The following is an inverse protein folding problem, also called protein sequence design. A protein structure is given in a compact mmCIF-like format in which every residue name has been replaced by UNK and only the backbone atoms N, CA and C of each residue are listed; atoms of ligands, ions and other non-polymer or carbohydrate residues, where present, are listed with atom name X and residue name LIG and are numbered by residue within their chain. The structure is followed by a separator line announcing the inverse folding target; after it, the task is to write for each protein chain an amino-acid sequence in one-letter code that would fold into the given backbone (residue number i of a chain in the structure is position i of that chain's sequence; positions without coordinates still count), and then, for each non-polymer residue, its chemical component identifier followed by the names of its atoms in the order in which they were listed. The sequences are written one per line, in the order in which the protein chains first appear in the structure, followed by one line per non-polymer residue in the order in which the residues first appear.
data_IF_461601122056
#
_entry.id   IF_461601122056
#
_cell.length_a   1.000
_cell.length_b   1.000
_cell.length_c   1.000
_cell.angle_alpha   90.00
_cell.angle_beta   90.00
_cell.angle_gamma   90.00
#
_symmetry.space_group_name_H-M   'P 1'
#
loop_
_entity.id
_entity.type
_entity.pdbx_description
1 polymer ?
#
# COMPACT_ATOMS: atom_id res chain seq x y z
N UNK A 1 4.52 -1.85 15.91
CA UNK A 1 4.39 -2.26 14.38
C UNK A 1 4.05 -0.35 14.07
N UNK A 2 5.20 -0.21 13.57
CA UNK A 2 5.46 1.21 12.74
C UNK A 2 4.26 1.43 11.13
N UNK A 3 3.19 2.25 12.05
CA UNK A 3 2.80 2.69 10.70
C UNK A 3 3.08 4.04 10.18
N UNK A 4 2.69 4.59 8.84
CA UNK A 4 3.01 5.74 8.74
C UNK A 4 2.85 7.00 9.45
N UNK A 5 1.25 6.56 10.13
CA UNK A 5 0.91 7.44 10.66
C UNK A 5 1.39 7.61 12.34
N UNK A 6 1.61 6.49 12.69
CA UNK A 6 2.26 6.46 13.64
C UNK A 6 3.54 7.17 14.30
N UNK A 7 4.28 7.99 13.23
CA UNK A 7 5.56 8.11 12.83
C UNK A 7 5.47 9.90 13.77
N UNK A 8 6.54 10.64 14.44
CA UNK A 8 6.19 11.81 14.45
C UNK A 8 7.12 12.69 13.09
N UNK A 9 7.66 13.98 13.40
CA UNK A 9 8.01 14.37 11.94
C UNK A 9 9.64 14.36 11.60
N UNK A 10 10.36 14.27 13.22
CA UNK A 10 11.31 13.68 13.53
C UNK A 10 12.08 12.46 12.96
N UNK A 11 11.16 11.85 13.44
CA UNK A 11 11.42 9.87 12.76
C UNK A 11 10.74 9.51 11.55
N UNK A 12 10.13 10.51 10.71
CA UNK A 12 9.64 10.17 9.45
C UNK A 12 10.62 10.80 8.59
N UNK A 13 11.49 11.96 9.01
CA UNK A 13 12.77 12.89 8.62
C UNK A 13 13.60 11.81 8.62
N UNK A 14 14.25 11.15 9.59
CA UNK A 14 15.29 10.02 9.57
C UNK A 14 15.25 9.24 8.74
N UNK A 15 14.08 8.29 8.38
CA UNK A 15 13.53 7.14 7.45
C UNK A 15 13.65 7.64 5.99
N UNK A 16 13.46 9.32 5.97
CA UNK A 16 13.44 9.61 4.58
C UNK A 16 15.19 10.00 4.24
N UNK A 17 15.87 10.64 4.76
CA UNK A 17 17.13 10.40 4.86
C UNK A 17 18.30 9.45 4.95
N UNK A 18 17.61 8.09 5.26
CA UNK A 18 18.22 6.78 5.41
C UNK A 18 17.56 6.17 3.54
N UNK A 19 16.58 6.68 3.19
CA UNK A 19 16.23 6.32 1.63
C UNK A 19 17.13 6.77 1.16
N UNK A 20 17.34 8.45 1.34
CA UNK A 20 18.49 9.06 -0.01
C UNK A 20 19.41 8.69 0.28
N UNK A 21 20.04 8.10 0.97
CA UNK A 21 21.72 7.52 0.87
C UNK A 21 21.41 6.31 0.17
N UNK A 22 20.62 5.84 -0.54
CA UNK A 22 20.39 4.75 -1.40
C UNK A 22 20.63 4.79 -3.13
N UNK A 23 21.89 4.75 -2.79
CA UNK A 23 22.32 5.27 -4.95
C UNK A 23 21.61 4.68 -5.64
N UNK A 24 20.22 3.81 -6.03
CA UNK A 24 19.26 3.45 -6.74
C UNK A 24 17.85 4.26 -6.65
N UNK A 25 17.80 4.97 -5.55
CA UNK A 25 16.48 5.69 -5.46
C UNK A 25 16.57 7.16 -5.78
N UNK A 26 15.62 7.12 -6.79
CA UNK A 26 15.99 8.74 -7.45
C UNK A 26 15.11 10.16 -6.64
N UNK A 27 16.36 10.84 -6.60
CA UNK A 27 15.93 12.34 -5.58
C UNK A 27 14.51 12.75 -5.91
N UNK A 28 14.36 12.70 -6.73
CA UNK A 28 12.72 13.29 -7.34
C UNK A 28 11.24 12.57 -6.84
N UNK A 29 11.85 10.65 -6.72
CA UNK A 29 10.98 10.12 -6.46
C UNK A 29 10.60 10.29 -5.23
N UNK A 30 11.88 10.49 -3.84
CA UNK A 30 11.65 10.84 -2.44
C UNK A 30 10.89 11.92 -2.08
N UNK A 31 10.88 13.06 -3.18
CA UNK A 31 10.40 14.37 -2.92
C UNK A 31 9.03 14.03 -2.86
N UNK A 32 8.30 13.36 -4.00
CA UNK A 32 7.14 13.06 -3.75
C UNK A 32 6.56 12.21 -2.86
N UNK A 33 7.65 11.39 -2.17
CA UNK A 33 6.88 10.16 -1.33
C UNK A 33 6.86 11.11 0.07
N UNK A 34 7.88 11.74 0.00
CA UNK A 34 8.17 12.69 1.24
C UNK A 34 6.81 13.67 1.33
N UNK A 35 6.68 14.30 0.68
CA UNK A 35 5.99 15.32 0.34
C UNK A 35 4.45 14.93 0.14
N UNK A 36 4.10 13.71 -0.43
CA UNK A 36 2.90 13.00 -0.11
C UNK A 36 2.53 12.23 1.20
N UNK A 37 3.45 11.95 1.78
CA UNK A 37 3.22 11.33 3.69
C UNK A 37 3.11 12.78 4.85
N UNK A 38 3.72 13.83 4.31
CA UNK A 38 3.32 15.27 5.04
C UNK A 38 2.35 15.15 4.69
N UNK A 39 1.65 15.56 3.28
CA UNK A 39 0.51 15.78 3.05
C UNK A 39 -0.97 14.77 3.58
N UNK A 40 -0.62 13.75 3.63
CA UNK A 40 -1.26 12.56 4.12
C UNK A 40 -1.42 12.78 5.36
N UNK A 41 -0.78 12.65 6.45
CA UNK A 41 -0.32 13.25 7.79
C UNK A 41 -1.14 14.13 8.08
N UNK A 42 -1.11 15.18 7.18
CA UNK A 42 -2.06 16.84 7.90
C UNK A 42 -3.20 16.28 7.73
N UNK A 43 -3.85 15.61 6.44
CA UNK A 43 -5.07 15.46 6.34
C UNK A 43 -5.90 14.52 7.31
N UNK A 44 -4.54 13.33 7.95
CA UNK A 44 -5.42 12.26 8.85
C UNK A 44 -5.27 12.89 10.23
N UNK A 45 -4.75 13.71 10.64
CA UNK A 45 -5.33 14.61 11.92
C UNK A 45 -6.19 15.57 12.11
N UNK A 46 -6.75 15.84 10.64
CA UNK A 46 -8.21 16.58 11.01
C UNK A 46 -9.61 15.75 10.53
N UNK A 47 -8.88 14.30 10.25
CA UNK A 47 -10.00 13.31 10.09
C UNK A 47 -10.38 12.69 12.03
N UNK A 48 -11.50 12.77 12.32
CA UNK A 48 -12.45 12.13 13.28
C UNK A 48 -12.56 10.12 12.73
N UNK A 49 -12.00 9.62 13.14
CA UNK A 49 -12.21 7.99 13.14
C UNK A 49 -13.70 8.09 13.06
N UNK A 50 -14.18 7.10 12.09
CA UNK A 50 -15.68 6.64 11.90
C UNK A 50 -16.09 6.04 13.58
N UNK A 51 -17.39 6.07 13.87
CA UNK A 51 -17.88 5.14 15.03
C UNK A 51 -17.53 3.61 14.65
N UNK A 52 -16.83 3.07 15.15
CA UNK A 52 -16.58 1.12 15.02
C UNK A 52 -18.03 0.87 15.37
N UNK A 53 -18.77 1.13 16.25
CA UNK A 53 -20.05 0.63 16.73
C UNK A 53 -21.04 0.75 15.53
N UNK A 54 -20.75 1.70 14.19
CA UNK A 54 -21.83 1.67 13.79
C UNK A 54 -21.42 0.74 12.09
N UNK A 55 -19.99 0.31 12.00
CA UNK A 55 -19.51 -0.62 10.82
C UNK A 55 -20.15 -2.20 11.15
N UNK A 56 -21.04 -2.28 10.08
CA UNK A 56 -21.73 -3.76 9.24
C UNK A 56 -20.44 -4.64 9.56
N UNK A 57 -19.82 -4.76 10.51
CA UNK A 57 -18.71 -6.02 10.67
C UNK A 57 -19.30 -7.40 10.64
N UNK A 58 -18.16 -7.95 9.89
CA UNK A 58 -18.66 -9.93 9.50
C UNK A 58 -18.47 -10.44 11.05
N UNK A 59 -20.03 -11.75 11.26
CA UNK A 59 -19.60 -11.92 12.73
C UNK A 59 -18.46 -13.34 12.77
N UNK A 60 -18.15 -13.40 13.73
CA UNK A 60 -16.89 -14.78 13.80
C UNK A 60 -17.28 -15.67 13.00
N UNK A 61 -18.52 -16.32 12.54
CA UNK A 61 -18.64 -17.26 11.72
C UNK A 61 -18.41 -17.60 11.04
N UNK A 62 -18.84 -15.98 10.00
CA UNK A 62 -18.36 -16.23 8.49
C UNK A 62 -17.15 -15.78 8.47
N UNK A 63 -15.91 -14.80 9.55
CA UNK A 63 -14.75 -14.71 9.92
C UNK A 63 -14.13 -15.77 9.93
N UNK A 64 -14.87 -16.80 10.30
CA UNK A 64 -13.43 -18.15 10.21
C UNK A 64 -13.92 -18.97 8.87
N UNK A 65 -14.66 -18.32 8.56
CA UNK A 65 -14.83 -19.09 6.76
C UNK A 65 -13.84 -18.14 5.63
N UNK A 66 -12.85 -17.22 6.26
CA UNK A 66 -12.28 -16.56 5.66
C UNK A 66 -13.59 -15.32 5.10
N UNK A 67 -14.42 -14.74 5.57
CA UNK A 67 -14.85 -12.96 5.40
C UNK A 67 -13.92 -11.94 5.66
N UNK A 68 -13.75 -10.87 4.96
CA UNK A 68 -13.16 -9.77 6.05
C UNK A 68 -14.10 -9.46 6.55
N UNK A 69 -13.50 -8.48 7.97
CA UNK A 69 -14.15 -7.72 8.79
C UNK A 69 -15.27 -6.93 7.69
N UNK A 70 -14.40 -5.86 6.96
CA UNK A 70 -15.79 -5.26 6.53
C UNK A 70 -15.22 -5.20 4.69
N UNK A 71 -15.87 -5.66 3.59
CA UNK A 71 -15.10 -5.65 2.70
C UNK A 71 -14.74 -4.54 2.10
N UNK A 72 -14.09 -4.43 1.28
CA UNK A 72 -13.18 -2.83 0.79
C UNK A 72 -14.74 -2.20 0.32
N UNK A 73 -14.88 -2.49 -0.41
CA UNK A 73 -16.24 -1.08 -1.35
C UNK A 73 -17.04 -1.00 -0.13
N UNK A 74 -17.24 -1.65 1.22
CA UNK A 74 -18.05 -1.15 1.84
C UNK A 74 -17.31 -0.24 3.02
N UNK A 75 -15.96 -0.01 2.53
CA UNK A 75 -15.10 1.27 3.58
C UNK A 75 -16.19 2.21 3.46
N UNK A 76 -16.28 3.05 4.63
CA UNK A 76 -16.47 4.56 4.88
C UNK A 76 -15.43 5.18 4.00
N UNK A 77 -16.10 6.11 2.97
CA UNK A 77 -15.23 7.46 3.17
C UNK A 77 -16.02 8.47 2.59
N UNK A 78 -15.42 9.58 2.59
CA UNK A 78 -16.03 10.97 2.62
C UNK A 78 -15.01 12.14 1.19
N UNK A 79 -15.97 12.01 0.16
CA UNK A 79 -15.32 12.83 -1.09
C UNK A 79 -15.09 14.15 -0.97
N UNK A 80 -16.05 14.73 0.01
CA UNK A 80 -15.96 16.15 0.42
C UNK A 80 -14.48 16.08 1.27
N UNK A 81 -14.70 15.71 2.40
CA UNK A 81 -12.73 16.29 3.03
C UNK A 81 -11.51 15.82 2.31
N UNK A 82 -12.08 14.74 1.57
CA UNK A 82 -10.98 13.95 0.79
C UNK A 82 -9.71 14.95 -0.77
N UNK A 83 -11.08 16.09 -1.01
CA UNK A 83 -10.54 16.57 -2.30
C UNK A 83 -9.37 17.86 -1.85
N UNK A 84 -9.88 18.54 -1.25
CA UNK A 84 -8.25 19.39 -1.03
C UNK A 84 -7.41 18.44 -1.08
N UNK A 85 -7.07 17.45 -0.48
CA UNK A 85 -5.78 16.72 -0.61
C UNK A 85 -5.55 16.26 -1.98
N UNK A 86 -6.44 15.63 -2.69
CA UNK A 86 -6.10 14.93 -4.00
C UNK A 86 -5.65 16.79 -4.85
N UNK A 87 -5.95 18.10 -4.71
CA UNK A 87 -5.80 19.22 -5.27
C UNK A 87 -4.03 19.60 -4.84
N UNK A 88 -3.94 19.12 -3.42
CA UNK A 88 -2.59 19.46 -2.72
C UNK A 88 -1.35 18.51 -3.24
N UNK A 89 -1.78 17.28 -3.67
CA UNK A 89 -1.06 16.06 -4.71
C UNK A 89 -1.13 16.08 -5.63
N UNK A 90 -1.74 17.03 -6.73
CA UNK A 90 -1.54 17.41 -7.92
C UNK A 90 -0.84 18.93 -7.89
N UNK A 91 -0.91 19.75 -6.87
CA UNK A 91 0.39 20.63 -6.58
C UNK A 91 1.69 20.03 -6.51
N UNK A 92 2.02 19.64 -5.63
CA UNK A 92 3.30 18.65 -4.94
C UNK A 92 3.90 18.08 -6.28
N UNK A 93 3.16 17.28 -7.13
CA UNK A 93 3.32 16.72 -8.43
C UNK A 93 3.75 17.81 -9.57
N UNK A 94 3.06 18.71 -9.58
CA UNK A 94 3.11 19.59 -10.83
C UNK A 94 4.32 20.52 -10.49
N UNK A 95 4.71 20.63 -9.11
CA UNK A 95 5.81 21.51 -8.80
C UNK A 95 7.44 20.41 -9.40
N UNK A 96 7.28 19.47 -9.35
CA UNK A 96 8.67 18.78 -9.85
C UNK A 96 8.62 18.45 -11.64
N UNK A 97 9.72 18.28 -11.88
CA UNK A 97 10.15 18.28 -13.33
C UNK A 97 9.89 17.07 -14.61
N UNK A 98 9.91 17.48 -15.87
CA UNK A 98 9.71 16.04 -16.30
C UNK A 98 8.17 15.43 -16.62
N UNK A 99 8.13 14.35 -16.91
CA UNK A 99 6.20 13.18 -17.53
C UNK A 99 5.83 13.59 -16.21
N UNK A 100 5.94 13.38 -14.76
CA UNK A 100 4.48 13.79 -14.33
C UNK A 100 4.03 15.24 -14.32
N UNK A 101 4.70 15.90 -14.00
CA UNK A 101 4.39 17.31 -14.06
C UNK A 101 3.41 17.90 -15.62
N UNK A 102 4.12 16.90 -16.70
CA UNK A 102 2.85 17.17 -17.87
C UNK A 102 1.73 16.36 -17.72
N UNK A 103 1.84 15.32 -17.13
CA UNK A 103 0.52 14.25 -17.22
C UNK A 103 -0.55 14.91 -15.82
N UNK A 104 0.23 15.15 -14.77
CA UNK A 104 -0.86 16.10 -13.96
C UNK A 104 -1.56 17.74 -14.85
N UNK A 105 -0.66 18.63 -15.29
CA UNK A 105 -1.11 19.51 -16.07
C UNK A 105 -2.24 19.12 -16.90
N UNK A 106 -2.18 18.17 -17.40
CA UNK A 106 -3.71 17.02 -18.49
C UNK A 106 -4.39 17.19 -17.42
N UNK A 107 -4.05 16.09 -16.62
CA UNK A 107 -4.99 15.85 -15.51
C UNK A 107 -5.89 16.82 -15.01
N UNK A 108 -5.55 18.05 -14.52
CA UNK A 108 -5.71 19.08 -14.04
C UNK A 108 -6.73 20.28 -14.89
N UNK A 109 -6.30 19.89 -16.19
CA UNK A 109 -7.40 20.46 -17.49
C UNK A 109 -8.41 19.71 -17.43
N UNK A 110 -8.36 17.95 -17.66
CA UNK A 110 -9.37 17.10 -17.22
C UNK A 110 -10.38 17.35 -16.48
N UNK A 111 -10.11 17.93 -15.12
CA UNK A 111 -10.73 18.13 -13.36
C UNK A 111 -11.30 19.46 -13.93
N UNK A 112 -10.61 20.01 -14.99
CA UNK A 112 -11.56 21.46 -15.07
C UNK A 112 -12.85 21.72 -15.71
N UNK A 113 -12.62 20.24 -16.61
CA UNK A 113 -14.27 19.53 -17.51
C UNK A 113 -14.68 19.21 -16.57
N UNK A 114 -14.52 18.42 -15.94
CA UNK A 114 -15.09 17.34 -15.27
C UNK A 114 -14.88 17.25 -13.96
N UNK A 115 -15.51 18.42 -12.90
CA UNK A 115 -15.54 18.67 -11.37
C UNK A 115 -15.57 17.61 -10.67
N UNK A 116 -16.47 16.57 -11.05
CA UNK A 116 -16.46 15.39 -10.58
C UNK A 116 -15.61 14.10 -10.93
N UNK A 117 -14.57 14.47 -11.75
CA UNK A 117 -13.52 13.39 -11.71
C UNK A 117 -12.33 12.96 -10.63
N UNK A 118 -12.56 13.75 -9.28
CA UNK A 118 -11.96 12.99 -8.15
C UNK A 118 -12.48 12.22 -7.77
N UNK A 119 -13.43 12.53 -7.53
CA UNK A 119 -15.03 11.24 -6.87
C UNK A 119 -15.29 10.02 -8.13
N UNK A 120 -14.92 10.07 -9.13
CA UNK A 120 -14.96 8.78 -9.97
C UNK A 120 -13.66 7.84 -9.89
N UNK A 121 -12.74 8.84 -9.75
CA UNK A 121 -11.53 8.25 -9.50
C UNK A 121 -11.39 7.19 -7.83
N UNK A 122 -12.09 8.03 -7.20
CA UNK A 122 -12.16 7.28 -5.77
C UNK A 122 -12.91 5.92 -5.50
N UNK A 123 -13.93 6.29 -6.13
CA UNK A 123 -15.57 5.51 -6.59
C UNK A 123 -14.44 4.12 -7.46
N UNK A 124 -14.02 4.26 -8.56
CA UNK A 124 -13.23 3.19 -8.99
C UNK A 124 -12.34 2.91 -8.23
N UNK A 125 -11.42 3.26 -7.71
CA UNK A 125 -10.38 2.62 -6.48
C UNK A 125 -11.04 1.94 -5.29
N UNK A 126 -11.90 2.22 -4.92
CA UNK A 126 -13.29 1.41 -3.66
C UNK A 126 -13.29 0.39 -4.31
N UNK A 127 -13.80 0.01 -5.84
CA UNK A 127 -14.04 -0.50 -6.39
C UNK A 127 -13.15 -1.83 -6.87
N UNK A 128 -12.24 -1.54 -6.97
CA UNK A 128 -11.35 -2.00 -7.88
C UNK A 128 -11.45 -1.73 -9.50
N UNK A 129 -12.20 -1.04 -9.67
CA UNK A 129 -12.16 -0.73 -11.17
C UNK A 129 -11.22 -0.82 -12.19
N UNK A 130 -10.58 -1.59 -12.73
CA UNK A 130 -9.55 -1.83 -13.36
C UNK A 130 -9.75 -0.56 -15.00
N UNK A 131 -10.57 -1.03 -15.26
CA UNK A 131 -10.89 -0.93 -16.85
C UNK A 131 -11.03 1.24 -17.05
N UNK A 132 -11.48 1.68 -15.46
CA UNK A 132 -11.19 2.80 -15.29
C UNK A 132 -9.58 3.23 -15.54
N UNK A 133 -9.44 2.83 -14.54
CA UNK A 133 -7.43 2.84 -14.10
C UNK A 133 -7.09 2.75 -15.75
N UNK A 134 -7.14 1.64 -16.82
CA UNK A 134 -6.21 1.51 -17.73
C UNK A 134 -6.90 2.30 -19.22
N UNK A 135 -8.13 2.46 -19.00
CA UNK A 135 -8.51 3.93 -19.61
C UNK A 135 -7.49 5.69 -19.47
N UNK A 136 -7.50 5.88 -18.54
CA UNK A 136 -6.48 6.89 -18.04
C UNK A 136 -5.36 6.74 -18.21
N UNK A 137 -4.69 5.02 -17.73
CA UNK A 137 -3.60 5.20 -18.27
C UNK A 137 -3.00 5.19 -19.92
N UNK A 138 -3.89 4.68 -20.64
CA UNK A 138 -4.01 5.50 -21.93
C UNK A 138 -4.10 6.46 -22.74
N UNK A 139 -4.84 7.22 -21.57
CA UNK A 139 -4.93 8.85 -21.98
C UNK A 139 -3.22 9.56 -21.36
N UNK A 140 -2.54 8.71 -20.33
CA UNK A 140 -1.52 9.48 -19.53
C UNK A 140 -0.39 8.38 -19.65
N UNK A 141 0.45 8.18 -21.01
CA UNK A 141 1.27 7.43 -21.33
C UNK A 141 2.29 7.61 -20.55
N UNK A 142 2.73 9.18 -20.65
CA UNK A 142 4.02 9.16 -20.02
C UNK A 142 3.82 9.32 -18.13
N UNK A 143 2.73 8.94 -17.92
CA UNK A 143 2.48 8.65 -16.32
C UNK A 143 1.54 7.90 -15.93
N UNK A 144 1.14 6.82 -16.39
CA UNK A 144 0.24 5.65 -16.39
C UNK A 144 -0.44 5.21 -15.05
N UNK A 145 0.26 5.59 -14.29
CA UNK A 145 -0.39 4.85 -12.37
C UNK A 145 -0.63 6.44 -12.12
N UNK A 146 -0.69 7.51 -12.74
CA UNK A 146 -1.15 8.63 -12.39
C UNK A 146 -2.11 9.13 -11.34
N UNK A 147 -3.44 8.53 -12.08
CA UNK A 147 -4.60 8.53 -11.51
C UNK A 147 -4.72 7.97 -10.67
N UNK A 148 -4.50 6.28 -10.71
CA UNK A 148 -4.77 5.23 -9.68
C UNK A 148 -3.60 5.75 -8.44
N UNK A 149 -2.50 6.41 -8.22
CA UNK A 149 -1.96 6.50 -7.35
C UNK A 149 -2.39 8.18 -6.64
N UNK A 150 -3.03 8.91 -7.59
CA UNK A 150 -3.77 10.36 -6.66
C UNK A 150 -4.74 9.64 -6.03
N UNK A 151 -5.64 8.44 -6.36
CA UNK A 151 -7.14 8.65 -5.80
C UNK A 151 -6.71 7.32 -4.37
N UNK A 152 -5.71 6.70 -4.19
CA UNK A 152 -4.99 5.50 -2.87
C UNK A 152 -4.61 6.61 -2.45
N UNK A 153 -3.70 7.72 -2.64
CA UNK A 153 -2.91 8.47 -2.19
C UNK A 153 -3.87 9.10 -1.34
N UNK A 154 -4.96 10.21 -1.85
CA UNK A 154 -6.01 10.42 -1.58
C UNK A 154 -6.84 9.65 -0.64
N UNK A 155 -7.29 8.42 -0.53
CA UNK A 155 -8.12 7.88 0.45
C UNK A 155 -7.02 6.86 1.44
N UNK A 156 -6.01 7.19 1.27
CA UNK A 156 -4.90 6.38 2.60
C UNK A 156 -5.58 7.36 3.97
N UNK A 157 -5.48 7.99 4.22
CA UNK A 157 -5.94 9.10 5.31
C UNK A 157 -7.12 8.48 6.34
N UNK A 158 -8.00 8.13 5.34
CA UNK A 158 -9.59 7.94 5.79
C UNK A 158 -10.07 6.23 5.68
N UNK A 159 -9.26 5.80 4.91
CA UNK A 159 -8.78 4.32 4.83
C UNK A 159 -8.01 3.66 6.16
N UNK A 160 -6.92 4.47 6.58
CA UNK A 160 -6.51 4.23 7.79
C UNK A 160 -7.33 4.14 8.70
N UNK A 161 -7.74 5.80 9.04
CA UNK A 161 -8.99 5.82 10.37
C UNK A 161 -9.97 4.89 10.60
N UNK A 162 -10.70 4.30 9.29
CA UNK A 162 -11.15 3.24 9.17
C UNK A 162 -10.79 1.97 10.19
N UNK A 163 -9.34 1.25 9.68
CA UNK A 163 -8.73 0.39 9.68
C UNK A 163 -8.43 0.92 11.26
N UNK A 164 -7.63 1.56 12.16
CA UNK A 164 -7.56 1.97 13.36
C UNK A 164 -9.21 1.89 13.69
N UNK A 165 -10.29 2.27 13.62
CA UNK A 165 -11.39 1.80 13.90
C UNK A 165 -12.36 0.40 14.00
N UNK A 166 -11.55 -0.36 13.43
CA UNK A 166 -11.32 -2.13 13.39
C UNK A 166 -10.97 -2.70 14.28
N UNK A 167 -9.53 -1.87 14.75
CA UNK A 167 -8.49 -2.27 15.78
C UNK A 167 -8.99 -3.44 16.54
N UNK A 168 -10.22 -2.62 17.51
CA UNK A 168 -10.75 -3.56 18.60
C UNK A 168 -11.65 -4.88 17.85
N UNK A 169 -12.82 -5.16 16.88
CA UNK A 169 -13.07 -5.92 16.07
C UNK A 169 -11.99 -7.25 15.65
N UNK A 170 -10.82 -7.06 16.20
CA UNK A 170 -9.69 -7.92 15.30
C UNK A 170 -8.83 -8.88 16.53
N UNK A 171 -8.59 -10.33 16.23
CA UNK A 171 -7.83 -11.30 16.92
C UNK A 171 -6.37 -11.24 16.28
N UNK A 172 -5.34 -10.30 16.64
CA UNK A 172 -4.33 -9.71 16.34
C UNK A 172 -3.31 -11.12 16.47
N UNK A 173 -3.44 -12.01 17.34
CA UNK A 173 -2.57 -13.25 17.68
C UNK A 173 -2.73 -14.73 17.26
N UNK A 174 -4.15 -14.30 16.41
CA UNK A 174 -4.21 -15.65 15.42
C UNK A 174 -3.66 -15.46 14.01
N UNK A 175 -2.78 -16.68 13.59
CA UNK A 175 -2.76 -16.38 11.74
C UNK A 175 -4.12 -17.03 11.06
N UNK A 176 -3.86 -15.74 10.07
CA UNK A 176 -4.84 -15.73 8.93
C UNK A 176 -4.25 -16.35 7.97
N UNK A 177 -4.84 -18.05 7.67
CA UNK A 177 -4.54 -18.38 6.24
C UNK A 177 -5.12 -18.13 5.16
N UNK A 178 -6.03 -17.69 4.92
CA UNK A 178 -6.68 -17.41 3.64
C UNK A 178 -6.07 -15.72 2.86
N UNK A 179 -4.61 -15.79 2.79
CA UNK A 179 -3.69 -14.81 2.09
C UNK A 179 -4.44 -13.55 1.94
N UNK A 180 -5.33 -13.57 1.79
CA UNK A 180 -6.36 -11.90 1.54
C UNK A 180 -6.31 -10.95 2.63
N UNK A 181 -6.06 -9.74 3.24
CA UNK A 181 -6.60 -8.67 4.33
C UNK A 181 -7.50 -8.97 5.37
N UNK A 182 -7.50 -9.54 6.74
CA UNK A 182 -8.57 -10.02 7.36
C UNK A 182 -9.26 -8.63 7.57
N UNK A 183 -9.13 -7.09 7.30
CA UNK A 183 -9.86 -6.29 7.37
C UNK A 183 -10.82 -6.06 6.64
N UNK A 184 -10.69 -6.28 5.00
CA UNK A 184 -10.90 -5.28 4.23
C UNK A 184 -11.51 -6.68 3.06
N UNK A 185 -10.16 -7.42 2.58
CA UNK A 185 -10.14 -8.84 1.82
C UNK A 185 -9.39 -8.48 0.52
N UNK A 186 -8.53 -6.94 0.57
CA UNK A 186 -7.63 -7.19 -0.64
C UNK A 186 -6.30 -7.89 0.10
N UNK A 187 -5.76 -8.13 -1.30
CA UNK A 187 -4.25 -8.68 -1.43
C UNK A 187 -2.91 -7.95 -0.56
N UNK A 188 -2.28 -8.60 0.22
CA UNK A 188 -1.09 -8.03 0.67
C UNK A 188 0.09 -7.20 -0.48
N UNK A 189 0.71 -6.30 -0.38
CA UNK A 189 1.30 -5.81 -1.18
C UNK A 189 3.14 -5.79 -0.42
N UNK A 190 3.43 -5.97 0.89
CA UNK A 190 4.32 -6.27 1.61
C UNK A 190 4.43 -7.21 2.63
N UNK A 191 5.44 -7.94 2.94
CA UNK A 191 5.38 -8.59 4.18
C UNK A 191 6.73 -8.12 5.09
N UNK A 192 6.31 -9.00 6.51
CA UNK A 192 7.58 -8.27 7.42
C UNK A 192 7.63 -9.71 8.48
N UNK A 193 9.50 -9.96 8.47
CA UNK A 193 9.35 -10.15 9.65
C UNK A 193 10.00 -10.21 10.88
N UNK A 194 9.30 -10.48 12.40
CA UNK A 194 9.57 -9.80 13.22
C UNK A 194 9.31 -10.91 14.42
N UNK A 195 10.23 -10.52 15.65
CA UNK A 195 10.63 -10.63 16.92
C UNK A 195 11.66 -12.45 15.87
N UNK A 196 12.18 -13.20 17.43
CA UNK A 196 13.41 -14.31 17.35
C UNK A 196 12.89 -15.08 16.18
N UNK A 197 11.84 -15.18 16.30
CA UNK A 197 11.07 -16.45 15.81
C UNK A 197 10.40 -16.25 14.31
N UNK A 198 10.63 -14.74 14.13
CA UNK A 198 10.70 -14.75 12.55
C UNK A 198 8.88 -14.53 12.03
N UNK A 199 7.96 -14.44 13.01
CA UNK A 199 6.55 -14.24 13.42
C UNK A 199 6.32 -13.58 11.67
N UNK A 200 5.51 -13.86 10.67
CA UNK A 200 5.38 -13.12 9.02
C UNK A 200 4.17 -12.69 9.43
N UNK A 201 4.09 -11.19 9.27
CA UNK A 201 3.42 -9.93 8.95
C UNK A 201 3.24 -9.81 7.73
N UNK A 202 2.00 -9.62 7.13
CA UNK A 202 1.54 -8.26 5.96
C UNK A 202 0.85 -7.43 6.04
N UNK A 203 1.06 -6.43 5.32
CA UNK A 203 0.51 -4.91 4.89
C UNK A 203 -0.17 -5.48 3.86
N UNK A 204 -1.31 -4.88 3.94
CA UNK A 204 -2.92 -4.78 2.82
C UNK A 204 -2.32 -3.73 1.96
N UNK A 205 -2.29 -4.26 0.79
CA UNK A 205 -2.18 -2.94 -0.22
C UNK A 205 -3.46 -1.72 -0.37
N UNK A 206 -4.51 -2.14 0.35
CA UNK A 206 -5.92 -1.16 0.03
C UNK A 206 -5.97 -0.59 1.44
N UNK A 207 -5.99 -1.08 2.84
CA UNK A 207 -6.40 -0.13 3.78
C UNK A 207 -5.05 -0.39 4.81
N UNK A 208 -3.55 -0.86 4.85
CA UNK A 208 -3.03 -0.70 5.37
C UNK A 208 -2.50 -1.06 6.48
N UNK A 209 -3.62 -2.25 6.83
CA UNK A 209 -3.92 -2.77 8.27
C UNK A 209 -3.13 -3.76 7.93
N UNK A 210 -1.87 -4.26 9.11
CA UNK A 210 -0.79 -5.30 9.18
C UNK A 210 -1.70 -6.76 9.90
N UNK A 211 -1.11 -7.71 9.26
CA UNK A 211 -1.76 -8.83 9.87
C UNK A 211 -1.03 -10.37 10.20
N UNK A 212 -1.36 -11.00 10.92
CA UNK A 212 -0.33 -12.56 11.07
C UNK A 212 -0.72 -13.39 9.80
N UNK A 213 0.35 -13.75 9.35
CA UNK A 213 0.26 -14.58 8.24
C UNK A 213 0.98 -15.79 8.17
N UNK A 214 0.25 -16.90 7.86
CA UNK A 214 1.39 -18.43 7.41
C UNK A 214 2.64 -17.68 7.04
N UNK A 215 3.81 -18.76 7.68
CA UNK A 215 5.25 -18.54 7.54
C UNK A 215 5.59 -19.04 6.19
N UNK A 216 5.02 -20.35 5.87
CA UNK A 216 5.15 -21.14 4.99
C UNK A 216 3.81 -21.17 3.59
N UNK A 217 3.34 -20.22 3.57
CA UNK A 217 2.24 -19.76 2.49
C UNK A 217 2.19 -18.84 1.36
N UNK A 218 1.88 -19.04 -0.10
CA UNK A 218 1.66 -18.34 -0.90
C UNK A 218 0.38 -17.21 -0.58
N UNK A 219 0.43 -15.95 -0.72
CA UNK A 219 -0.68 -15.44 -0.14
C UNK A 219 -1.38 -14.86 -0.94
N UNK A 220 -1.01 -15.43 -2.55
CA UNK A 220 -1.70 -15.00 -3.73
C UNK A 220 -2.72 -16.59 -3.98
N UNK A 221 -2.25 -17.78 -3.73
CA UNK A 221 -2.86 -18.87 -4.28
C UNK A 221 -3.02 -19.81 -3.26
N UNK A 222 -2.60 -19.70 -1.96
CA UNK A 222 -2.28 -20.64 -0.84
C UNK A 222 -1.67 -21.46 -1.19
N UNK A 223 -0.62 -21.68 -2.02
CA UNK A 223 0.16 -22.69 -1.68
C UNK A 223 1.04 -23.13 -0.82
N UNK A 224 1.85 -24.28 -0.66
CA UNK A 224 2.14 -24.15 1.12
C UNK A 224 3.60 -25.65 0.67
N UNK A 225 3.74 -26.20 -0.22
CA UNK A 225 4.21 -26.82 -1.08
C UNK A 225 5.97 -26.53 -1.12
N UNK A 226 6.61 -27.00 -0.60
CA UNK A 226 8.42 -27.09 0.00
C UNK A 226 8.63 -26.89 -1.70
N UNK A 227 8.92 -27.46 -1.92
CA UNK A 227 8.99 -27.49 -3.69
C UNK A 227 8.67 -26.28 -4.81
N UNK A 228 7.31 -25.85 -4.11
CA UNK A 228 6.86 -24.70 -5.10
C UNK A 228 7.18 -22.89 -4.69
N UNK A 229 7.21 -23.23 -3.25
CA UNK A 229 7.93 -21.84 -2.06
C UNK A 229 9.48 -21.59 -2.79
N UNK A 230 9.77 -20.92 -3.02
CA UNK A 230 11.11 -20.32 -2.92
C UNK A 230 11.46 -18.94 -2.46
N UNK A 231 13.10 -18.76 -1.97
CA UNK A 231 13.35 -17.31 -1.26
C UNK A 231 14.15 -17.07 -2.07
N UNK A 232 14.68 -16.00 -2.24
CA UNK A 232 15.76 -15.32 -2.79
C UNK A 232 15.82 -13.89 -2.07
N UNK A 233 17.43 -13.27 -1.68
CA UNK A 233 17.69 -12.24 -1.26
C UNK A 233 19.31 -12.14 -2.16
N UNK A 234 19.75 -10.71 -1.91
CA UNK A 234 20.82 -10.27 -2.23
C UNK A 234 21.88 -9.76 -1.54
N UNK A 235 22.95 -9.65 -1.70
CA UNK A 235 23.79 -9.08 -0.65
C UNK A 235 24.42 -7.61 -0.44
N UNK A 236 23.62 -6.73 -1.65
CA UNK A 236 23.17 -5.70 -1.44
C UNK A 236 21.74 -5.17 -0.81
N UNK A 237 21.18 -6.13 -0.43
CA UNK A 237 19.87 -5.95 0.54
C UNK A 237 19.53 -6.57 1.74
N UNK A 238 20.52 -6.67 2.39
CA UNK A 238 20.66 -8.23 3.71
C UNK A 238 19.42 -8.14 3.92
N UNK A 239 18.46 -7.02 4.67
CA UNK A 239 17.46 -6.78 5.02
C UNK A 239 16.09 -7.21 4.17
N UNK A 240 16.66 -7.61 3.44
CA UNK A 240 15.10 -7.86 2.44
C UNK A 240 15.19 -9.33 1.52
N UNK A 241 13.83 -9.76 1.59
CA UNK A 241 13.70 -11.01 0.68
C UNK A 241 12.65 -11.09 -0.23
N UNK A 242 12.87 -11.92 -1.07
CA UNK A 242 11.93 -12.39 -2.15
C UNK A 242 11.41 -13.48 -1.74
N UNK A 243 9.99 -13.53 -1.76
CA UNK A 243 9.41 -14.97 -1.78
C UNK A 243 8.38 -15.16 -2.81
N UNK A 244 8.73 -16.32 -4.06
CA UNK A 244 8.06 -16.65 -5.28
C UNK A 244 7.60 -17.81 -4.74
N UNK A 245 6.49 -18.17 -5.81
CA UNK A 245 5.67 -19.18 -5.71
C UNK A 245 5.54 -19.57 -7.18
N UNK A 246 5.92 -20.70 -7.52
CA UNK A 246 5.81 -21.53 -8.84
C UNK A 246 5.10 -21.95 -9.12
N UNK A 247 3.57 -22.11 -8.48
CA UNK A 247 2.61 -22.70 -9.14
C UNK A 247 2.06 -21.34 -9.12
N UNK A 248 1.89 -19.96 -9.30
CA UNK A 248 0.87 -18.80 -9.72
C UNK A 248 1.88 -17.82 -9.87
N UNK A 249 3.07 -17.63 -9.97
CA UNK A 249 3.89 -17.00 -10.86
C UNK A 249 4.35 -15.80 -10.34
N UNK A 250 3.61 -15.38 -8.83
CA UNK A 250 3.52 -14.69 -8.15
C UNK A 250 4.56 -14.19 -7.14
N UNK A 251 5.63 -12.73 -6.86
CA UNK A 251 5.94 -13.11 -5.23
C UNK A 251 5.11 -11.66 -4.81
N UNK A 252 5.90 -11.38 -3.28
CA UNK A 252 5.89 -10.83 -2.34
C UNK A 252 6.91 -10.29 -1.71
N UNK A 253 7.74 -9.10 -1.73
CA UNK A 253 8.61 -8.68 -1.10
C UNK A 253 8.31 -8.75 0.96
N UNK A 254 9.76 -9.32 1.49
CA UNK A 254 9.72 -9.14 2.98
C UNK A 254 10.53 -8.35 3.03
N UNK A 255 10.23 -7.45 4.72
CA UNK A 255 11.43 -6.69 4.95
C UNK A 255 11.82 -7.65 6.34
N UNK A 256 12.74 -8.04 6.67
CA UNK A 256 13.64 -8.99 7.83
C UNK A 256 13.88 -7.80 8.66
N UNK A 257 12.77 -7.87 10.27
CA UNK A 257 13.11 -6.38 11.02
C UNK A 257 13.06 -7.20 12.28
N UNK A 258 13.98 -8.68 11.89
CA UNK A 258 14.28 -9.56 13.44
C UNK A 258 15.31 -8.67 14.38
N UNK A 259 16.33 -8.06 13.55
CA UNK A 259 17.43 -7.58 14.28
C UNK A 259 17.98 -5.45 13.92
N UNK A 260 16.04 -5.45 13.25
CA UNK A 260 16.56 -3.92 13.09
C UNK A 260 15.90 -3.06 14.38
N UNK A 261 16.68 -2.21 14.50
CA UNK A 261 15.92 -1.27 15.71
C UNK A 261 15.14 -0.25 15.15
N UNK A 262 15.60 0.44 14.38
CA UNK A 262 14.67 1.73 13.22
C UNK A 262 14.20 0.63 12.23
N UNK A 263 12.84 -0.13 12.21
CA UNK A 263 12.20 -0.31 11.17
C UNK A 263 11.56 0.89 10.12
N UNK A 264 11.52 0.57 9.10
CA UNK A 264 10.73 1.49 8.13
C UNK A 264 9.11 1.03 8.42
N UNK A 265 8.21 1.68 7.70
CA UNK A 265 6.99 0.86 7.62
C UNK A 265 7.10 0.20 6.28
N UNK A 266 6.14 -0.49 5.99
CA UNK A 266 6.12 -1.28 4.65
C UNK A 266 6.19 -0.29 3.43
N UNK A 267 5.45 0.72 3.32
CA UNK A 267 5.34 1.09 2.01
C UNK A 267 6.70 1.84 2.02
N UNK A 268 7.53 2.62 2.72
CA UNK A 268 8.87 3.04 2.58
C UNK A 268 10.14 1.63 2.74
N UNK A 269 9.65 0.91 3.35
CA UNK A 269 10.19 -0.84 3.00
C UNK A 269 10.26 -1.55 1.98
N UNK A 270 9.14 -1.13 0.88
CA UNK A 270 8.75 -1.53 -0.33
C UNK A 270 9.46 -0.40 -1.01
N UNK A 271 9.49 0.51 -0.89
CA UNK A 271 10.90 1.67 -1.86
C UNK A 271 12.11 0.83 -2.05
N UNK A 272 12.62 0.93 -0.38
CA UNK A 272 14.02 0.40 -0.45
C UNK A 272 14.28 -0.37 -1.15
N UNK A 273 13.12 -1.19 -1.41
CA UNK A 273 13.44 -2.97 -2.08
C UNK A 273 12.86 -3.16 -3.46
N UNK A 274 13.35 -2.00 -4.26
CA UNK A 274 12.60 -2.09 -5.61
C UNK A 274 13.63 -2.89 -6.31
N UNK A 275 15.08 -2.91 -6.11
CA UNK A 275 16.25 -3.76 -6.97
C UNK A 275 15.84 -4.99 -6.79
N UNK A 276 14.43 -5.42 -5.90
CA UNK A 276 14.24 -6.94 -5.52
C UNK A 276 13.35 -6.86 -6.91
N UNK A 277 12.29 -6.02 -7.09
CA UNK A 277 11.58 -6.12 -8.25
C UNK A 277 11.87 -6.58 -9.49
N UNK A 278 13.16 -6.06 -9.51
CA UNK A 278 13.71 -6.36 -11.15
C UNK A 278 14.25 -7.01 -11.31
N UNK A 279 15.17 -7.86 -9.85
CA UNK A 279 15.26 -9.37 -10.30
C UNK A 279 14.02 -10.19 -10.34
N UNK A 280 13.17 -10.38 -9.42
CA UNK A 280 11.94 -11.26 -9.40
C UNK A 280 11.03 -11.15 -10.79
N UNK A 281 11.64 -9.83 -11.57
CA UNK A 281 10.69 -9.97 -12.68
C UNK A 281 11.91 -10.55 -14.11
N UNK A 282 12.91 -10.67 -13.57
CA UNK A 282 13.63 -11.06 -14.71
C UNK A 282 14.15 -12.80 -14.52
N UNK A 283 13.40 -12.94 -13.62
CA UNK A 283 13.31 -14.45 -13.41
C UNK A 283 11.65 -14.90 -13.49
N UNK A 284 10.87 -13.94 -14.13
CA UNK A 284 9.62 -14.23 -14.48
C UNK A 284 8.23 -14.47 -13.74
N UNK A 285 8.89 -13.74 -12.52
CA UNK A 285 7.51 -13.59 -11.35
C UNK A 285 6.87 -12.16 -11.40
N UNK A 286 5.50 -12.08 -11.05
CA UNK A 286 4.97 -10.91 -11.50
C UNK A 286 4.47 -10.99 -9.90
N UNK A 287 4.51 -9.46 -9.82
CA UNK A 287 3.43 -8.55 -8.31
C UNK A 287 1.99 -8.33 -8.71
N UNK A 288 1.39 -9.01 -8.21
CA UNK A 288 -0.33 -8.87 -8.35
C UNK A 288 -1.05 -7.31 -7.49
N UNK A 289 0.33 -7.01 -7.01
CA UNK A 289 -0.59 -5.86 -6.45
C UNK A 289 0.54 -4.24 -6.29
N UNK A 290 0.25 -3.53 -6.83
CA UNK A 290 0.87 -2.17 -6.90
C UNK A 290 1.34 -1.91 -5.90
N UNK A 291 2.47 -1.20 -5.26
CA UNK A 291 3.08 -0.34 -4.08
C UNK A 291 1.78 0.74 -3.93
N UNK A 292 2.57 0.98 -2.47
CA UNK A 292 1.94 2.45 -1.62
C UNK A 292 1.91 3.35 -2.78
N UNK A 293 2.88 3.44 -3.66
CA UNK A 293 3.47 4.49 -5.08
C UNK A 293 2.90 4.63 -6.14
N UNK A 294 2.01 3.44 -6.58
CA UNK A 294 1.51 3.21 -7.50
C UNK A 294 1.94 2.51 -8.96
N UNK A 295 3.06 1.74 -8.53
CA UNK A 295 4.11 1.20 -9.34
C UNK A 295 4.03 -0.42 -9.16
#
# INVERSE_FOLDING_TARGET
MVTLFSLDDAALSRRLERLASLAWLPGALLEIVGGTLRLQRAARSSLNPPDAARLAVAGPGTRAQGAPLLAAADFPYDPAPARPLWDELCVLLASLRGSPAEAVQTLRRETAADEMLPAKAFAAFMQNDEAFFSAWAARLPQAPALIHFLAQATLTPQLAAVTEALATARDDRRVWEHGHCPHCGRPPFMGELHGKEGLRRHTCSFCGASYRAARLQCPFCLERGEDKLRMFTTDSLPFFEVHVCKTCNNYIKLADLREQAEALPAALSDLASLPLDMLARQEGYSRPTPSAWGF
#
